data_IF_045480359826
#
_entry.id   IF_045480359826
#
_cell.length_a   1.000
_cell.length_b   1.000
_cell.length_c   1.000
_cell.angle_alpha   90.00
_cell.angle_beta   90.00
_cell.angle_gamma   90.00
#
_symmetry.space_group_name_H-M   'P 1'
#
loop_
_entity.id
_entity.type
_entity.pdbx_description
1 polymer ?
#
# COMPACT_ATOMS: atom_id res chain seq x y z
N UNK A 1 3.62 17.86 1.58
CA UNK A 1 2.84 16.68 1.54
C UNK A 1 2.67 16.48 0.29
N UNK A 2 3.72 16.46 -0.81
CA UNK A 2 3.78 16.53 -2.13
C UNK A 2 4.83 15.18 -2.77
N UNK A 3 5.31 14.34 -2.33
CA UNK A 3 6.07 13.29 -2.54
C UNK A 3 5.27 11.79 -2.41
N UNK A 4 4.51 11.95 -2.50
CA UNK A 4 3.89 10.44 -2.45
C UNK A 4 2.34 10.30 -3.53
N UNK A 5 2.18 9.97 -4.68
CA UNK A 5 1.51 10.21 -6.20
C UNK A 5 0.54 9.10 -5.52
N UNK A 6 0.23 8.82 -4.12
CA UNK A 6 -1.03 8.74 -3.58
C UNK A 6 -1.63 9.45 -2.40
N UNK A 7 -3.03 8.75 -2.52
CA UNK A 7 -4.14 9.60 -1.67
C UNK A 7 -3.07 9.79 -0.25
N UNK A 8 -3.31 11.43 -0.19
CA UNK A 8 -2.57 11.61 1.55
C UNK A 8 -2.89 10.63 2.93
N UNK A 9 -4.31 10.02 2.35
CA UNK A 9 -4.81 9.08 3.69
C UNK A 9 -3.81 7.92 3.63
N UNK A 10 -3.37 7.35 2.34
CA UNK A 10 -2.75 5.61 2.26
C UNK A 10 -1.40 6.06 2.65
N UNK A 11 -1.04 7.14 2.44
CA UNK A 11 0.63 7.88 2.91
C UNK A 11 0.36 7.90 4.78
N UNK A 12 -0.63 8.36 5.44
CA UNK A 12 -0.45 8.66 6.85
C UNK A 12 -0.55 7.10 7.47
N UNK A 13 -1.47 6.41 6.79
CA UNK A 13 -1.92 4.44 7.24
C UNK A 13 -0.43 3.93 7.06
N UNK A 14 0.79 4.46 5.97
CA UNK A 14 1.76 3.78 5.87
C UNK A 14 2.63 4.12 6.79
N UNK A 15 2.85 5.47 7.76
CA UNK A 15 3.85 5.94 8.68
C UNK A 15 3.26 5.14 10.02
N UNK A 16 1.71 5.08 10.12
CA UNK A 16 1.30 4.49 11.15
C UNK A 16 1.69 2.52 11.50
N UNK A 17 2.21 2.47 10.20
CA UNK A 17 2.48 0.96 10.11
C UNK A 17 3.42 0.40 11.03
N UNK A 18 4.55 1.36 10.87
CA UNK A 18 5.69 1.45 11.47
C UNK A 18 5.41 1.04 12.82
N UNK A 19 4.66 2.07 13.76
CA UNK A 19 4.74 1.59 15.09
C UNK A 19 4.00 0.15 15.59
N UNK A 20 3.18 -0.20 14.37
CA UNK A 20 2.27 -1.44 14.76
C UNK A 20 3.24 -2.76 14.22
N UNK A 21 4.29 -2.75 13.15
CA UNK A 21 5.35 -3.69 13.18
C UNK A 21 4.42 -4.03 11.95
N UNK A 22 3.43 -3.55 11.07
CA UNK A 22 2.98 -4.56 10.12
C UNK A 22 2.83 -4.05 8.73
N UNK A 23 3.78 -3.37 8.17
CA UNK A 23 4.07 -2.93 7.22
C UNK A 23 4.12 -3.20 5.74
N UNK A 24 4.60 -4.59 5.87
CA UNK A 24 4.13 -5.31 4.69
C UNK A 24 2.82 -5.78 4.08
N UNK A 25 1.68 -5.68 5.04
CA UNK A 25 0.71 -6.00 4.75
C UNK A 25 -0.17 -4.90 4.50
N UNK A 26 0.62 -3.59 5.57
CA UNK A 26 -0.68 -2.15 5.01
C UNK A 26 -0.11 -1.95 3.65
N UNK A 27 1.24 -2.23 3.03
CA UNK A 27 1.70 -2.07 1.37
C UNK A 27 0.56 -2.62 0.88
N UNK A 28 1.01 -4.19 1.25
CA UNK A 28 -0.11 -4.88 0.16
C UNK A 28 -1.66 -4.78 -0.14
N UNK A 29 -2.46 -4.28 1.10
CA UNK A 29 -3.59 -3.59 1.62
C UNK A 29 -3.62 -1.85 0.69
N UNK A 30 -2.61 -1.03 0.82
CA UNK A 30 -2.48 0.00 0.15
C UNK A 30 -2.67 -0.04 -1.23
N UNK A 31 -2.06 -0.95 -1.97
CA UNK A 31 -1.86 -1.06 -3.27
C UNK A 31 -2.96 -1.65 -3.91
N UNK A 32 -3.69 -2.78 -3.39
CA UNK A 32 -4.94 -3.38 -3.88
C UNK A 32 -5.93 -2.17 -3.32
N UNK A 33 -6.31 -1.30 -2.61
CA UNK A 33 -7.04 0.13 -2.70
C UNK A 33 -7.21 0.76 -3.14
N UNK A 34 -5.37 1.11 -3.76
CA UNK A 34 -5.68 1.86 -4.98
C UNK A 34 -6.36 1.89 -6.27
N UNK A 35 -6.25 0.65 -6.48
CA UNK A 35 -7.00 -0.04 -7.62
C UNK A 35 -8.42 -0.35 -7.37
N UNK A 36 -8.99 -0.49 -6.38
CA UNK A 36 -10.52 -0.61 -5.72
C UNK A 36 -11.13 -1.67 -6.29
N UNK A 37 -12.60 -1.44 -6.36
CA UNK A 37 -13.15 -2.99 -7.27
C UNK A 37 -12.86 -3.25 -8.65
N UNK A 38 -12.16 -2.65 -8.66
CA UNK A 38 -11.74 -3.26 -10.62
C UNK A 38 -10.83 -4.53 -10.73
N UNK A 39 -10.84 -5.28 -9.49
CA UNK A 39 -9.87 -6.65 -9.11
C UNK A 39 -10.96 -7.60 -9.58
N UNK A 40 -11.99 -7.45 -9.17
CA UNK A 40 -13.09 -8.45 -9.59
C UNK A 40 -13.67 -7.76 -10.20
N UNK A 41 -14.00 -9.06 -11.54
CA UNK A 41 -15.05 -9.63 -12.86
C UNK A 41 -16.34 -10.31 -12.14
N UNK A 42 -17.14 -9.65 -12.66
CA UNK A 42 -18.37 -10.58 -12.24
C UNK A 42 -19.16 -10.75 -13.59
N UNK A 43 -19.24 -11.91 -14.33
CA UNK A 43 -20.12 -12.21 -15.28
C UNK A 43 -21.33 -12.22 -14.77
N UNK A 44 -22.22 -12.02 -15.62
CA UNK A 44 -23.93 -11.95 -15.23
C UNK A 44 -24.12 -13.76 -15.57
N UNK A 45 -23.42 -14.31 -15.78
CA UNK A 45 -24.05 -16.06 -16.14
C UNK A 45 -23.45 -16.73 -15.18
N UNK A 46 -22.21 -16.31 -14.50
CA UNK A 46 -21.95 -16.87 -13.25
C UNK A 46 -21.22 -16.61 -11.61
N UNK A 47 -22.29 -15.28 -11.60
CA UNK A 47 -22.53 -15.23 -10.16
C UNK A 47 -22.42 -16.04 -8.94
N UNK A 48 -23.23 -17.18 -8.65
CA UNK A 48 -22.86 -17.67 -7.59
C UNK A 48 -21.44 -18.66 -7.70
N UNK A 49 -20.59 -18.46 -8.10
CA UNK A 49 -19.66 -19.63 -8.83
C UNK A 49 -18.32 -18.32 -8.55
N UNK A 50 -18.68 -17.14 -8.21
CA UNK A 50 -17.98 -15.73 -8.05
C UNK A 50 -18.31 -15.55 -6.49
N UNK A 51 -19.41 -15.53 -5.77
CA UNK A 51 -19.97 -15.42 -4.56
C UNK A 51 -19.31 -16.56 -4.11
N UNK A 52 -19.54 -17.51 -4.58
CA UNK A 52 -18.52 -19.08 -3.11
C UNK A 52 -17.09 -18.36 -3.21
N UNK A 53 -16.24 -18.46 -4.27
CA UNK A 53 -15.22 -17.96 -4.57
C UNK A 53 -14.92 -16.70 -3.43
N UNK A 54 -15.71 -15.50 -3.31
CA UNK A 54 -15.83 -14.43 -2.37
C UNK A 54 -15.99 -14.90 -1.28
N UNK A 55 -16.54 -15.72 -0.61
CA UNK A 55 -16.76 -16.37 0.26
C UNK A 55 -16.29 -17.11 1.42
N UNK A 56 -14.94 -17.65 0.62
CA UNK A 56 -13.75 -18.50 1.20
C UNK A 56 -12.64 -16.88 1.56
N UNK A 57 -12.60 -15.92 0.70
CA UNK A 57 -11.70 -14.94 0.94
C UNK A 57 -12.44 -14.05 2.26
N UNK A 58 -14.44 -14.31 2.43
CA UNK A 58 -14.55 -13.60 3.08
C UNK A 58 -14.63 -14.21 4.59
N UNK A 59 -13.90 -15.57 5.03
CA UNK A 59 -13.86 -16.03 5.82
C UNK A 59 -13.20 -15.27 7.29
N UNK A 60 -14.74 -15.16 8.00
CA UNK A 60 -14.34 -14.45 9.32
C UNK A 60 -14.79 -12.68 9.33
N UNK A 61 -15.68 -12.55 10.24
CA UNK A 61 -16.22 -10.98 9.98
C UNK A 61 -14.98 -9.62 10.62
N UNK A 62 -14.55 -10.20 9.07
CA UNK A 62 -12.71 -9.38 9.35
C UNK A 62 -12.63 -8.66 8.05
N UNK A 63 -13.38 -7.66 7.99
CA UNK A 63 -13.74 -6.37 6.91
C UNK A 63 -13.00 -6.71 5.92
N UNK A 64 -13.13 -5.76 4.48
CA UNK A 64 -12.69 -5.66 3.20
C UNK A 64 -11.56 -5.67 2.96
N UNK A 65 -11.06 -4.89 3.63
CA UNK A 65 -9.55 -4.63 3.92
C UNK A 65 -8.64 -5.81 4.07
N UNK A 66 -8.91 -6.66 4.74
CA UNK A 66 -8.40 -8.45 5.23
C UNK A 66 -8.54 -9.00 4.00
N UNK A 67 -10.18 -9.64 3.30
CA UNK A 67 -10.23 -9.69 1.94
C UNK A 67 -9.15 -9.73 0.97
N UNK A 68 -9.20 -8.59 1.03
CA UNK A 68 -8.01 -7.23 0.10
C UNK A 68 -6.34 -8.31 -0.04
N UNK A 69 -5.78 -8.55 1.39
CA UNK A 69 -4.72 -9.10 1.91
C UNK A 69 -4.49 -10.37 1.64
N UNK A 70 -5.74 -11.57 1.97
CA UNK A 70 -5.87 -12.78 1.25
C UNK A 70 -5.77 -12.84 0.11
N UNK A 71 -6.37 -12.36 -0.64
CA UNK A 71 -6.61 -12.19 -2.27
C UNK A 71 -4.89 -12.19 -3.01
N UNK A 72 -4.66 -10.87 -2.00
CA UNK A 72 -2.99 -10.70 -2.58
C UNK A 72 -1.83 -11.72 -2.22
N UNK A 73 -2.08 -12.26 -1.06
CA UNK A 73 -0.86 -13.13 -0.35
C UNK A 73 -1.22 -14.56 -1.14
N UNK A 74 -2.62 -14.99 -1.93
CA UNK A 74 -3.10 -16.25 -2.50
C UNK A 74 -2.83 -16.02 -4.09
N UNK A 75 -2.52 -14.69 -4.38
CA UNK A 75 -2.04 -14.81 -5.47
C UNK A 75 -0.55 -14.99 -5.46
N UNK A 76 0.25 -14.14 -4.59
CA UNK A 76 1.50 -13.96 -4.67
C UNK A 76 2.10 -15.81 -3.92
N UNK A 77 1.69 -16.46 -3.57
CA UNK A 77 1.73 -17.95 -2.93
C UNK A 77 1.68 -19.08 -4.37
N UNK A 78 1.13 -18.40 -4.88
CA UNK A 78 0.90 -19.14 -6.82
C UNK A 78 1.71 -18.46 -7.41
N UNK A 79 2.60 -17.72 -7.24
CA UNK A 79 3.62 -17.67 -8.09
C UNK A 79 3.27 -16.55 -9.30
N UNK A 80 2.05 -15.85 -8.84
CA UNK A 80 1.58 -14.77 -9.76
C UNK A 80 0.95 -15.23 -10.74
N UNK A 81 0.66 -16.49 -10.83
CA UNK A 81 -0.07 -17.38 -11.67
C UNK A 81 -1.57 -16.75 -12.26
N UNK A 82 -1.54 -16.11 -13.36
CA UNK A 82 -2.68 -15.75 -14.38
C UNK A 82 -4.28 -17.06 -14.42
N UNK A 83 -3.28 -18.15 -14.49
CA UNK A 83 -4.39 -19.00 -14.56
C UNK A 83 -5.53 -19.03 -13.65
N UNK A 84 -4.80 -18.67 -11.87
CA UNK A 84 -5.26 -18.48 -10.36
C UNK A 84 -6.54 -17.45 -10.82
N UNK A 85 -6.13 -16.51 -11.23
CA UNK A 85 -6.60 -15.02 -11.57
C UNK A 85 -8.04 -15.24 -12.54
N UNK A 86 -8.24 -16.20 -13.29
CA UNK A 86 -8.73 -16.98 -13.84
C UNK A 86 -10.08 -17.25 -13.55
N UNK A 87 -9.75 -18.31 -13.07
CA UNK A 87 -10.34 -19.60 -11.81
C UNK A 87 -11.22 -18.69 -10.30
N UNK A 88 -10.61 -17.96 -10.06
CA UNK A 88 -11.45 -16.88 -8.90
C UNK A 88 -11.51 -15.64 -9.54
N UNK A 89 -12.30 -15.90 -10.80
CA UNK A 89 -13.06 -14.49 -11.39
C UNK A 89 -12.52 -12.85 -10.94
N UNK A 90 -10.83 -13.02 -11.34
CA UNK A 90 -10.21 -11.90 -10.74
C UNK A 90 -9.19 -11.58 -12.19
N UNK A 91 -9.60 -9.75 -12.45
CA UNK A 91 -8.71 -9.51 -13.28
C UNK A 91 -7.02 -9.13 -12.76
N UNK A 92 -5.88 -9.76 -14.12
CA UNK A 92 -4.82 -10.12 -14.36
C UNK A 92 -4.76 -8.62 -14.11
N UNK A 93 -4.93 -7.80 -15.24
CA UNK A 93 -4.48 -6.22 -15.21
C UNK A 93 -4.43 -5.24 -14.11
N UNK A 94 -5.71 -5.72 -13.50
CA UNK A 94 -5.73 -5.07 -12.31
C UNK A 94 -4.31 -5.75 -11.20
N UNK A 95 -4.68 -7.07 -10.70
CA UNK A 95 -3.19 -7.51 -10.31
C UNK A 95 -1.64 -7.05 -10.23
N UNK A 96 -1.63 -7.04 -11.60
CA UNK A 96 -0.39 -6.47 -12.62
C UNK A 96 -0.21 -5.28 -11.72
N UNK A 97 -1.18 -4.37 -12.02
CA UNK A 97 -1.28 -3.23 -11.57
C UNK A 97 -0.34 -3.01 -9.96
N UNK A 98 -1.09 -3.62 -9.28
CA UNK A 98 -1.17 -4.00 -7.88
C UNK A 98 0.32 -3.86 -7.25
N UNK A 99 0.72 -5.10 -8.22
CA UNK A 99 1.90 -5.49 -8.27
C UNK A 99 2.99 -4.25 -8.44
N UNK A 100 2.54 -3.61 -9.44
CA UNK A 100 3.46 -2.59 -9.69
C UNK A 100 4.02 -1.18 -8.59
N UNK A 101 2.46 -0.67 -7.98
CA UNK A 101 2.11 0.10 -6.97
C UNK A 101 2.64 -0.39 -5.72
N UNK A 102 3.17 -1.91 -5.41
CA UNK A 102 3.51 -2.39 -3.93
C UNK A 102 4.79 -2.01 -4.48
N UNK A 103 5.37 -2.18 -5.14
CA UNK A 103 7.22 -2.09 -5.23
C UNK A 103 7.33 -0.24 -5.35
N UNK A 104 6.49 0.78 -5.98
CA UNK A 104 7.02 2.03 -5.64
C UNK A 104 6.59 2.13 -4.24
N UNK A 105 5.57 1.97 -3.52
CA UNK A 105 5.84 2.05 -2.30
C UNK A 105 6.89 1.35 -1.26
N UNK A 106 7.62 -0.10 -1.93
CA UNK A 106 8.37 -0.37 -0.97
C UNK A 106 9.58 0.58 -1.12
N UNK A 107 9.70 1.17 -2.45
CA UNK A 107 11.08 1.88 -2.76
C UNK A 107 10.84 3.86 -2.10
N UNK A 108 9.41 3.75 -1.58
CA UNK A 108 8.89 5.26 -1.02
C UNK A 108 8.78 4.72 0.71
N UNK A 109 8.88 3.42 1.05
CA UNK A 109 9.31 3.02 2.86
C UNK A 109 10.79 3.07 2.95
N UNK A 110 11.67 2.66 1.95
CA UNK A 110 12.78 2.45 2.21
C UNK A 110 13.75 4.11 2.23
N UNK A 111 13.26 4.65 0.90
CA UNK A 111 13.54 6.39 1.66
C UNK A 111 13.03 6.83 2.75
N UNK A 112 12.51 6.23 3.44
CA UNK A 112 11.84 7.07 4.84
C UNK A 112 12.36 5.84 5.78
N UNK A 113 13.30 5.22 5.85
CA UNK A 113 14.06 4.58 6.34
C UNK A 113 13.07 3.66 7.60
N UNK A 114 11.93 3.12 6.79
CA UNK A 114 11.13 2.51 7.66
C UNK A 114 11.07 1.10 7.49
N UNK A 115 11.94 -0.06 8.55
CA UNK A 115 11.57 -0.90 8.14
C UNK A 115 10.28 -2.07 8.11
N UNK A 116 10.31 -2.90 6.92
CA UNK A 116 9.31 -4.00 6.47
C UNK A 116 9.26 -5.19 8.08
N UNK A 117 8.62 -5.24 8.12
CA UNK A 117 8.21 -6.18 9.19
C UNK A 117 6.96 -6.70 8.88
N UNK A 118 6.61 -8.03 8.78
CA UNK A 118 5.39 -8.47 8.76
C UNK A 118 5.02 -9.47 10.31
N UNK A 119 3.37 -8.94 10.47
CA UNK A 119 2.93 -9.44 11.78
C UNK A 119 1.22 -10.20 11.16
N UNK A 120 1.53 -11.49 10.68
CA UNK A 120 0.48 -11.59 10.29
C UNK A 120 -0.56 -12.29 11.10
N UNK A 121 -0.40 -12.49 12.35
CA UNK A 121 -0.89 -12.53 13.66
C UNK A 121 -1.70 -11.95 14.05
N UNK A 122 -1.46 -10.40 14.14
CA UNK A 122 -1.93 -9.39 14.93
C UNK A 122 -3.06 -8.82 14.25
N UNK A 123 -3.89 -9.40 13.38
CA UNK A 123 -5.11 -8.79 12.97
C UNK A 123 -5.67 -7.35 13.57
N UNK A 124 -5.34 -7.60 14.67
CA UNK A 124 -5.57 -6.40 15.42
C UNK A 124 -5.24 -4.86 15.36
N UNK A 125 -3.92 -5.34 14.94
CA UNK A 125 -2.60 -4.62 14.61
C UNK A 125 -3.11 -3.51 12.83
N UNK A 126 -3.53 -4.31 12.58
CA UNK A 126 -4.02 -4.24 11.08
C UNK A 126 -4.66 -3.43 11.25
N UNK A 127 -6.11 -3.61 11.58
CA UNK A 127 -7.30 -2.69 12.51
C UNK A 127 -7.00 -1.91 12.41
N UNK A 128 -6.26 -1.47 13.69
CA UNK A 128 -5.56 -0.06 14.30
C UNK A 128 -5.16 0.49 13.53
N UNK A 129 -4.21 0.40 12.36
CA UNK A 129 -3.29 1.29 11.41
C UNK A 129 -4.72 1.88 10.42
N UNK A 130 -5.44 0.56 9.70
CA UNK A 130 -6.50 1.09 9.20
C UNK A 130 -7.41 2.65 9.73
N UNK A 131 -7.93 2.14 10.63
CA UNK A 131 -9.01 3.18 11.73
C UNK A 131 -7.81 4.70 11.76
N UNK A 132 -6.35 4.83 12.15
CA UNK A 132 -5.58 5.68 12.23
C UNK A 132 -5.72 6.09 10.89
N UNK A 133 -5.98 6.29 10.06
CA UNK A 133 -6.08 6.39 8.62
C UNK A 133 -6.92 7.42 8.10
N UNK A 134 -8.13 6.54 9.00
CA UNK A 134 -9.62 7.77 9.07
C UNK A 134 -9.83 8.58 10.09
N UNK A 135 -8.96 8.61 11.19
CA UNK A 135 -9.73 9.17 12.23
C UNK A 135 -7.97 9.48 12.96
N UNK A 136 -7.46 10.90 12.36
CA UNK A 136 -5.76 11.22 12.51
C UNK A 136 -6.19 11.75 14.66
N UNK A 137 -7.30 11.66 14.75
CA UNK A 137 -7.71 12.26 16.10
C UNK A 137 -7.55 11.36 17.19
N UNK A 138 -7.22 9.85 17.16
CA UNK A 138 -7.65 8.92 18.39
C UNK A 138 -5.93 8.52 18.72
N UNK A 139 -5.39 9.27 18.14
CA UNK A 139 -4.16 8.35 18.53
C UNK A 139 -3.58 9.78 20.06
N UNK A 140 -4.21 9.92 20.61
CA UNK A 140 -4.13 11.09 22.34
C UNK A 140 -2.64 10.11 22.61
N UNK A 141 -1.93 11.17 22.67
CA UNK A 141 -0.37 10.91 24.05
C UNK A 141 0.02 9.78 23.96
N UNK A 142 1.25 9.80 23.22
CA UNK A 142 2.75 9.32 23.66
C UNK A 142 3.89 9.15 22.98
N UNK A 143 4.46 10.25 22.64
CA UNK A 143 5.37 10.54 21.76
C UNK A 143 5.74 11.03 20.21
N UNK A 144 4.49 11.39 20.00
CA UNK A 144 4.64 12.11 18.56
C UNK A 144 4.92 13.88 17.99
N UNK A 145 6.29 13.74 18.55
CA UNK A 145 6.45 15.05 18.68
C UNK A 145 8.19 14.92 17.50
N UNK A 146 8.90 14.13 17.91
CA UNK A 146 10.42 14.30 17.68
C UNK A 146 10.65 12.93 15.73
N UNK A 147 10.09 12.20 15.55
CA UNK A 147 10.29 11.57 14.37
C UNK A 147 9.94 12.00 12.49
N UNK A 148 9.33 13.29 13.00
CA UNK A 148 8.66 13.73 12.01
C UNK A 148 9.23 15.15 11.70
N UNK A 149 9.83 15.63 12.65
CA UNK A 149 10.67 16.90 12.47
C UNK A 149 12.06 16.64 12.56
N UNK A 150 12.55 15.63 13.03
CA UNK A 150 14.09 15.29 12.30
C UNK A 150 14.05 14.73 10.53
N UNK A 151 13.12 13.62 10.39
CA UNK A 151 13.44 13.84 8.63
C UNK A 151 13.19 14.66 8.12
N UNK A 152 12.35 15.69 7.78
CA UNK A 152 11.87 16.70 7.11
C UNK A 152 13.10 17.60 6.59
N UNK A 153 14.13 17.81 7.78
CA UNK A 153 15.13 18.81 7.64
C UNK A 153 15.80 18.07 6.81
N UNK A 154 15.73 16.82 6.76
CA UNK A 154 17.16 15.73 5.64
C UNK A 154 16.03 15.76 4.36
N UNK A 155 14.70 15.83 4.05
CA UNK A 155 14.18 16.17 3.14
C UNK A 155 14.18 17.12 2.28
N UNK A 156 14.17 18.53 3.19
CA UNK A 156 14.72 19.65 2.49
C UNK A 156 15.92 19.58 1.81
N UNK A 157 16.75 19.03 2.61
CA UNK A 157 18.11 19.31 2.07
C UNK A 157 18.61 18.29 0.80
N UNK A 158 17.75 17.14 0.57
CA UNK A 158 17.92 15.82 -0.80
C UNK A 158 16.81 17.03 -1.65
N UNK A 159 15.83 17.72 -1.38
CA UNK A 159 15.06 18.32 -2.75
C UNK A 159 16.24 19.80 -2.94
N UNK A 160 16.88 20.47 -1.79
CA UNK A 160 17.71 21.28 -2.45
C UNK A 160 18.87 21.27 -3.25
N UNK A 161 19.42 20.03 -2.59
CA UNK A 161 20.29 19.03 -3.50
C UNK A 161 19.99 18.66 -4.58
N UNK A 162 18.73 18.34 -5.39
CA UNK A 162 18.56 18.07 -6.89
C UNK A 162 17.83 19.52 -6.99
N UNK A 163 17.58 20.65 -7.04
CA UNK A 163 17.39 22.00 -7.56
C UNK A 163 18.81 22.54 -7.79
N UNK A 164 19.83 22.54 -6.98
CA UNK A 164 21.33 22.99 -6.96
C UNK A 164 22.28 22.42 -8.56
N UNK A 165 21.91 21.79 -9.00
CA UNK A 165 22.99 21.22 -10.50
C UNK A 165 22.11 21.32 -11.44
N UNK A 166 21.66 22.51 -12.18
CA UNK A 166 21.27 23.33 -13.42
C UNK A 166 22.02 24.40 -13.90
N UNK A 167 23.03 24.16 -13.62
CA UNK A 167 24.21 25.45 -14.03
C UNK A 167 25.34 25.02 -14.69
N UNK A 168 25.31 24.83 -16.02
CA UNK A 168 26.23 25.19 -17.08
C UNK A 168 26.41 24.41 -18.43
N UNK A 169 26.14 25.07 -19.36
CA UNK A 169 27.21 24.82 -20.86
C UNK A 169 25.91 24.37 -21.85
N UNK A 170 26.09 25.39 -23.27
CA UNK A 170 26.02 25.25 -24.11
C UNK A 170 25.20 25.69 -25.02
N UNK A 171 26.14 26.79 -25.84
CA UNK A 171 27.28 26.55 -26.70
C UNK A 171 26.83 27.64 -27.83
N UNK A 172 27.74 28.57 -27.51
CA UNK A 172 27.54 29.34 -28.90
C UNK A 172 28.23 28.64 -30.46
N UNK A 173 27.84 29.37 -31.30
CA UNK A 173 28.36 29.25 -32.84
C UNK A 173 28.34 28.59 -33.82
N UNK A 174 27.80 28.50 -34.92
CA UNK A 174 28.15 30.11 -35.68
C UNK A 174 27.04 30.60 -35.94
#
# INVERSE_FOLDING_TARGET
MAEFPLDPMLSKMMVASEKFKCSDEIISIAAMLSIGNSIFYRPKDKQVHVDNARMDFHTGNVGDHIALLKVYNSWRETNYSTQWCRENYIQVRSMKRARDIRYQLEGLLEKFEIKLTSNLNDLDAIKKTIIARFFPTLQSYKGMALIGQLNIHRLFIYILAQVGSGSSKMGCIP
#
